data_IF_641089830420
#
_entry.id   IF_641089830420
#
_cell.length_a   1.000
_cell.length_b   1.000
_cell.length_c   1.000
_cell.angle_alpha   90.00
_cell.angle_beta   90.00
_cell.angle_gamma   90.00
#
_symmetry.space_group_name_H-M   'P 1'
#
loop_
_entity.id
_entity.type
_entity.pdbx_description
1 polymer ?
#
# COMPACT_ATOMS: atom_id res chain seq x y z
N UNK A 1 11.92 4.76 1.03
CA UNK A 1 11.65 5.62 -0.33
C UNK A 1 11.01 6.58 0.21
N UNK A 2 9.57 6.57 0.39
CA UNK A 2 8.27 7.32 0.93
C UNK A 2 8.08 7.23 1.79
N UNK A 3 8.34 8.72 3.02
CA UNK A 3 8.15 8.84 4.50
C UNK A 3 7.27 9.55 4.57
N UNK A 4 6.56 10.51 3.44
CA UNK A 4 5.73 11.44 3.54
C UNK A 4 3.97 10.59 3.27
N UNK A 5 3.42 10.37 4.30
CA UNK A 5 1.86 9.97 3.78
C UNK A 5 1.02 10.64 2.94
N UNK A 6 1.39 11.86 3.04
CA UNK A 6 0.95 12.66 1.06
C UNK A 6 1.90 12.38 -0.35
N UNK A 7 2.93 11.75 0.26
CA UNK A 7 3.53 11.09 -0.84
C UNK A 7 3.08 9.75 -0.95
N UNK A 8 2.84 9.07 -0.79
CA UNK A 8 2.48 7.65 -0.62
C UNK A 8 0.55 8.60 -1.55
N UNK A 9 -0.55 9.01 -0.93
CA UNK A 9 -1.29 9.36 -0.71
C UNK A 9 -1.67 10.14 -2.55
N UNK A 10 -1.08 10.96 -2.87
CA UNK A 10 -0.31 11.27 -4.40
C UNK A 10 -0.06 10.31 -5.01
N UNK A 11 0.96 9.28 -4.75
CA UNK A 11 1.67 8.54 -5.45
C UNK A 11 0.13 6.98 -5.63
N UNK A 12 -0.38 6.68 -4.96
CA UNK A 12 -1.82 6.64 -4.67
C UNK A 12 -2.85 6.70 -6.27
N UNK A 13 -3.08 7.73 -6.16
CA UNK A 13 -3.79 8.67 -6.83
C UNK A 13 -3.20 8.23 -8.07
N UNK A 14 -2.40 8.41 -8.52
CA UNK A 14 -1.70 8.62 -10.00
C UNK A 14 -1.26 6.61 -10.71
N UNK A 15 -1.30 6.13 -9.15
CA UNK A 15 -1.43 4.64 -10.17
C UNK A 15 -2.90 4.22 -10.50
N UNK A 16 -3.93 4.73 -9.33
CA UNK A 16 -4.98 4.19 -9.86
C UNK A 16 -5.61 5.21 -10.99
N UNK A 17 -5.58 6.05 -11.29
CA UNK A 17 -5.63 6.72 -12.55
C UNK A 17 -4.62 6.43 -13.76
N UNK A 18 -3.39 5.77 -13.85
CA UNK A 18 -2.87 5.48 -14.44
C UNK A 18 -3.68 3.63 -15.07
N UNK A 19 -3.94 2.77 -14.11
CA UNK A 19 -4.64 1.76 -14.28
C UNK A 19 -6.22 1.79 -14.76
N UNK A 20 -6.87 2.79 -14.42
CA UNK A 20 -8.27 2.74 -14.65
C UNK A 20 -7.73 3.36 -16.53
N UNK A 21 -6.99 4.55 -17.03
CA UNK A 21 -7.24 4.56 -17.99
C UNK A 21 -6.33 3.41 -18.56
N UNK A 22 -5.33 2.55 -18.66
CA UNK A 22 -4.95 1.52 -18.92
C UNK A 22 -6.31 0.47 -19.24
N UNK A 23 -6.75 0.46 -18.18
CA UNK A 23 -7.86 -0.59 -18.74
C UNK A 23 -9.08 -0.25 -19.68
N UNK A 24 -9.35 1.74 -19.83
CA UNK A 24 -10.06 1.82 -20.85
C UNK A 24 -9.33 2.18 -21.50
N UNK A 25 -8.12 2.08 -22.10
CA UNK A 25 -7.42 2.13 -23.43
C UNK A 25 -7.32 0.23 -23.91
N UNK A 26 -7.24 -0.34 -22.74
CA UNK A 26 -7.61 -2.26 -22.85
C UNK A 26 -8.86 -2.28 -23.72
N UNK A 27 -9.76 -1.97 -22.85
CA UNK A 27 -11.04 -2.03 -23.64
C UNK A 27 -11.18 -1.72 -25.11
N UNK A 28 -11.18 -0.52 -25.23
CA UNK A 28 -11.25 0.23 -26.76
C UNK A 28 -10.15 -0.60 -27.91
N UNK A 29 -9.53 -1.65 -27.47
CA UNK A 29 -8.46 -2.21 -28.34
C UNK A 29 -9.48 -3.68 -28.54
N UNK A 30 -10.83 -3.83 -27.85
CA UNK A 30 -11.51 -5.15 -27.91
C UNK A 30 -12.78 -4.33 -29.07
N UNK A 31 -13.24 -5.83 -29.78
CA UNK A 31 -15.07 -4.95 -30.43
C UNK A 31 -15.65 -5.33 -29.14
N UNK A 32 -16.59 -4.27 -29.24
CA UNK A 32 -17.91 -4.55 -28.61
C UNK A 32 -18.66 -5.49 -28.64
N UNK A 33 -18.93 -6.10 -27.52
CA UNK A 33 -19.72 -7.55 -27.20
C UNK A 33 -19.12 -8.62 -27.19
N UNK A 34 -17.71 -8.65 -27.09
CA UNK A 34 -16.67 -9.65 -27.01
C UNK A 34 -16.31 -9.76 -25.27
N UNK A 35 -16.21 -10.78 -24.64
CA UNK A 35 -16.16 -11.36 -23.34
C UNK A 35 -14.66 -10.91 -22.31
N UNK A 36 -14.02 -10.60 -23.49
CA UNK A 36 -12.92 -9.60 -23.07
C UNK A 36 -12.85 -8.23 -22.71
N UNK A 37 -13.94 -7.38 -23.85
CA UNK A 37 -14.31 -6.54 -23.39
C UNK A 37 -15.23 -6.02 -22.39
N UNK A 38 -16.41 -6.69 -21.92
CA UNK A 38 -16.78 -7.01 -20.87
C UNK A 38 -16.56 -6.92 -19.29
N UNK A 39 -15.23 -7.96 -19.76
CA UNK A 39 -14.61 -8.22 -17.98
C UNK A 39 -13.24 -6.99 -17.86
N UNK A 40 -13.17 -6.22 -19.18
CA UNK A 40 -12.29 -4.88 -18.51
C UNK A 40 -13.53 -3.63 -18.24
N UNK A 41 -14.54 -3.94 -19.12
CA UNK A 41 -15.78 -3.08 -18.63
C UNK A 41 -16.06 -3.57 -17.15
N UNK A 42 -15.77 -4.25 -16.68
CA UNK A 42 -16.77 -4.55 -15.49
C UNK A 42 -15.37 -4.39 -14.37
N UNK A 43 -14.01 -4.71 -14.65
CA UNK A 43 -12.86 -3.94 -14.07
C UNK A 43 -13.20 -2.51 -14.00
N UNK A 44 -13.68 -1.29 -14.91
CA UNK A 44 -14.03 -0.26 -14.64
C UNK A 44 -13.44 0.51 -16.06
N UNK A 45 -12.81 0.14 -17.15
CA UNK A 45 -12.34 0.00 -18.32
C UNK A 45 -13.31 0.85 -18.83
N UNK A 46 -14.14 1.65 -18.81
CA UNK A 46 -15.45 2.78 -19.86
C UNK A 46 -15.27 3.94 -18.71
N UNK A 47 -15.58 5.00 -19.70
CA UNK A 47 -16.04 6.57 -18.95
C UNK A 47 -16.86 6.69 -17.79
N UNK A 48 -17.40 5.45 -17.79
CA UNK A 48 -18.79 5.28 -16.20
C UNK A 48 -17.63 4.61 -14.84
N UNK A 49 -16.32 4.02 -15.17
CA UNK A 49 -15.51 3.24 -14.24
C UNK A 49 -14.72 4.05 -13.29
N UNK A 50 -15.16 5.51 -12.95
CA UNK A 50 -14.50 6.21 -12.37
C UNK A 50 -14.87 5.86 -10.92
N UNK A 51 -15.83 4.84 -10.34
CA UNK A 51 -16.00 4.04 -9.00
C UNK A 51 -14.62 3.22 -8.73
N UNK A 52 -14.36 2.56 -9.67
CA UNK A 52 -13.58 1.38 -9.56
C UNK A 52 -11.89 2.66 -9.23
N UNK A 53 -12.25 3.25 -10.16
CA UNK A 53 -10.73 4.27 -10.21
C UNK A 53 -10.93 4.56 -8.77
N UNK A 54 -11.91 4.85 -8.34
CA UNK A 54 -11.27 5.50 -6.39
C UNK A 54 -11.16 4.19 -5.45
N UNK A 55 -11.76 3.29 -6.06
CA UNK A 55 -11.41 1.80 -5.71
C UNK A 55 -10.19 1.01 -5.23
N UNK A 56 -9.65 1.31 -6.62
CA UNK A 56 -8.48 1.01 -6.82
C UNK A 56 -6.61 2.38 -6.08
N UNK A 57 -7.46 4.10 -6.03
CA UNK A 57 -6.72 4.70 -5.05
C UNK A 57 -6.91 4.24 -3.50
N UNK A 58 -8.16 3.68 -2.70
CA UNK A 58 -8.00 3.20 -1.31
C UNK A 58 -6.91 2.11 -1.45
N UNK A 59 -7.13 0.92 -2.49
CA UNK A 59 -6.40 -0.20 -2.45
C UNK A 59 -4.72 -0.10 -2.55
N UNK A 60 -4.47 0.92 -3.05
CA UNK A 60 -2.54 1.12 -3.61
C UNK A 60 -2.55 2.05 -2.48
N UNK A 61 -3.09 2.50 -1.80
CA UNK A 61 -2.84 3.67 -0.32
C UNK A 61 -3.07 2.74 0.51
N UNK A 62 -3.64 1.75 0.59
CA UNK A 62 -3.88 0.68 1.96
C UNK A 62 -2.54 -0.63 2.01
N UNK A 63 -1.86 -1.26 0.18
CA UNK A 63 -0.76 -1.71 0.28
C UNK A 63 0.65 -0.72 0.41
N UNK A 64 0.77 0.24 0.53
CA UNK A 64 1.81 1.56 0.70
C UNK A 64 1.76 1.56 2.58
N UNK A 65 0.27 1.73 3.33
CA UNK A 65 0.51 1.35 4.69
C UNK A 65 0.57 -0.04 5.36
N UNK A 66 0.37 -1.12 4.25
CA UNK A 66 1.14 -2.31 4.87
C UNK A 66 2.20 -2.49 5.03
N UNK A 67 2.85 -1.95 3.63
CA UNK A 67 4.42 -2.05 3.03
C UNK A 67 5.23 -1.38 4.26
N UNK A 68 4.56 0.02 5.26
CA UNK A 68 5.20 0.67 5.94
C UNK A 68 5.58 -0.41 7.51
N UNK A 69 4.13 -0.35 7.93
CA UNK A 69 3.92 -1.42 8.91
C UNK A 69 4.82 -3.10 8.76
N UNK A 70 5.05 -3.55 7.58
CA UNK A 70 5.87 -4.36 8.28
C UNK A 70 7.30 -4.39 7.76
N UNK A 71 7.72 -2.80 7.39
CA UNK A 71 9.25 -2.37 7.94
C UNK A 71 9.75 -1.99 9.29
N UNK A 72 8.93 -1.85 9.51
CA UNK A 72 8.56 -1.09 10.87
C UNK A 72 8.79 -2.49 12.08
N UNK A 73 7.78 -3.71 11.79
CA UNK A 73 8.19 -4.69 12.30
C UNK A 73 8.92 -5.20 12.30
N UNK A 74 9.36 -5.28 10.61
CA UNK A 74 11.01 -6.11 10.36
C UNK A 74 12.10 -5.15 11.77
N UNK A 75 11.97 -4.06 11.28
CA UNK A 75 13.46 -3.16 12.23
C UNK A 75 13.10 -3.71 13.80
N UNK A 76 12.07 -3.89 14.78
CA UNK A 76 11.62 -4.18 15.72
C UNK A 76 12.44 -5.63 16.23
N UNK A 77 12.20 -6.47 14.97
CA UNK A 77 12.26 -8.15 15.37
C UNK A 77 13.80 -8.13 15.04
N UNK A 78 14.52 -7.06 14.05
CA UNK A 78 16.19 -6.80 13.93
C UNK A 78 16.93 -6.18 15.38
N UNK A 79 16.18 -5.34 15.77
CA UNK A 79 16.29 -4.41 17.45
C UNK A 79 16.54 -5.50 18.35
N UNK A 80 15.07 -6.64 18.19
CA UNK A 80 15.42 -7.75 19.69
C UNK A 80 16.48 -8.77 19.32
N UNK A 81 16.69 -8.73 17.77
CA UNK A 81 17.29 -10.12 17.64
C UNK A 81 19.05 -9.91 18.25
N UNK A 82 19.31 -8.65 18.09
CA UNK A 82 20.74 -7.71 18.41
C UNK A 82 20.70 -7.32 19.50
N UNK A 83 20.04 -8.19 20.66
CA UNK A 83 20.12 -7.63 21.90
C UNK A 83 19.76 -6.51 22.65
N UNK A 84 19.59 -5.67 21.88
CA UNK A 84 19.41 -3.85 21.79
C UNK A 84 17.66 -3.45 22.75
N UNK A 85 17.16 -4.35 22.67
CA UNK A 85 15.50 -4.37 23.86
C UNK A 85 16.12 -5.18 25.10
N UNK A 86 16.02 -4.50 26.42
CA UNK A 86 16.16 -4.81 27.49
C UNK A 86 15.66 -6.31 28.06
N UNK A 87 15.82 -7.05 27.94
CA UNK A 87 15.60 -8.55 27.96
C UNK A 87 14.92 -9.38 29.55
N UNK A 88 16.09 -8.18 30.45
CA UNK A 88 16.30 -8.43 31.93
C UNK A 88 15.52 -7.14 32.94
N UNK A 89 14.59 -6.76 33.84
CA UNK A 89 14.06 -6.44 34.85
C UNK A 89 15.72 -5.39 35.37
N UNK A 90 16.06 -4.46 34.53
CA UNK A 90 17.30 -3.73 34.87
C UNK A 90 17.35 -3.36 36.58
N UNK A 91 17.59 -4.37 37.54
CA UNK A 91 17.76 -4.30 38.85
C UNK A 91 18.84 -3.11 38.61
N UNK A 92 19.24 -2.27 38.45
CA UNK A 92 19.92 -0.86 39.12
C UNK A 92 19.89 -0.94 40.22
N UNK A 93 20.78 -1.64 41.20
CA UNK A 93 21.15 -1.40 42.41
C UNK A 93 20.86 0.37 42.72
N UNK A 94 20.13 0.87 43.41
CA UNK A 94 19.90 1.98 43.83
C UNK A 94 21.21 2.60 44.50
N UNK A 95 21.83 3.91 44.17
CA UNK A 95 23.10 4.34 45.32
C UNK A 95 23.05 3.94 46.43
N UNK A 96 22.19 3.62 47.31
CA UNK A 96 21.86 2.85 48.67
C UNK A 96 22.60 1.61 49.06
N UNK A 97 22.70 0.67 47.87
CA UNK A 97 23.13 -0.58 48.43
C UNK A 97 24.40 -0.89 47.78
N UNK A 98 25.18 0.02 47.89
CA UNK A 98 26.55 0.05 47.42
C UNK A 98 27.70 0.87 48.82
#
# INVERSE_FOLDING_TARGET
MFRSKSIQLVFSIVLAAGVWLLLTVMAGLFTDGTGIHRFLEALGGSGAGYIQAMIYGVFFYSIFELLEKRRYIQQQYQGFNLGLLPIKDQLVLSPEEV
#
